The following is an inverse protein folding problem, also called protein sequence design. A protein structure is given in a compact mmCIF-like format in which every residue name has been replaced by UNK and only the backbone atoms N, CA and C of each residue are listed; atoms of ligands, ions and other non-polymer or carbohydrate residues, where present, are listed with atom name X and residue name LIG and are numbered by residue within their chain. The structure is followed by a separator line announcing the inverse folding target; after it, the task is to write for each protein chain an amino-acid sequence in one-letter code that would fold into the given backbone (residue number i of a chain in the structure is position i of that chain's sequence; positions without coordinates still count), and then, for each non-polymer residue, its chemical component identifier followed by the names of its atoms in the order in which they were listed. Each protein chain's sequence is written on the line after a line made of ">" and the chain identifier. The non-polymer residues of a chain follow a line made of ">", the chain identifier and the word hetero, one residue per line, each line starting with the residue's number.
data_IF_364946889346
#
_entry.id   IF_364946889346
#
_cell.length_a   1.000
_cell.length_b   1.000
_cell.length_c   1.000
_cell.angle_alpha   90.00
_cell.angle_beta   90.00
_cell.angle_gamma   90.00
#
_symmetry.space_group_name_H-M   'P 1'
#
loop_
_entity.id
_entity.type
_entity.pdbx_description
1 polymer ?
#
# COMPACT_ATOMS: atom_id res chain seq x y z
N UNK A 1 18.51 -24.41 16.10
CA UNK A 1 19.14 -23.83 14.89
C UNK A 1 17.87 -23.95 13.76
N UNK A 2 17.39 -22.58 13.29
CA UNK A 2 16.33 -22.11 12.44
C UNK A 2 17.40 -21.76 11.22
N UNK A 3 16.86 -22.53 10.17
CA UNK A 3 17.39 -21.50 8.92
C UNK A 3 16.13 -20.98 8.40
N UNK A 4 15.85 -19.45 7.89
CA UNK A 4 14.90 -18.50 7.49
C UNK A 4 15.23 -18.92 6.02
N UNK A 5 14.57 -19.03 5.29
CA UNK A 5 14.56 -19.13 3.50
C UNK A 5 13.26 -18.07 3.19
N UNK A 6 13.49 -16.82 2.59
CA UNK A 6 12.87 -15.93 1.65
C UNK A 6 12.82 -16.52 0.04
N UNK A 7 11.36 -17.14 0.09
CA UNK A 7 11.07 -17.12 -1.44
C UNK A 7 10.89 -15.74 -1.80
N UNK A 8 10.47 -15.56 -3.48
CA UNK A 8 10.71 -14.54 -4.23
C UNK A 8 9.09 -13.88 -3.73
N UNK A 9 8.47 -14.90 -3.49
CA UNK A 9 7.06 -13.71 -3.39
C UNK A 9 6.76 -13.69 -1.59
N UNK A 10 7.64 -13.26 -1.28
CA UNK A 10 7.75 -12.70 -0.34
C UNK A 10 7.25 -13.78 1.63
N UNK A 11 7.41 -14.98 0.78
CA UNK A 11 6.82 -15.97 1.72
C UNK A 11 8.34 -15.98 2.37
N UNK A 12 8.24 -16.08 4.16
CA UNK A 12 9.16 -16.54 4.37
C UNK A 12 8.86 -18.18 5.30
N UNK A 13 10.07 -19.17 5.36
CA UNK A 13 9.79 -20.10 5.96
C UNK A 13 10.77 -20.42 7.07
N UNK A 14 10.37 -20.62 8.20
CA UNK A 14 11.74 -21.32 9.24
C UNK A 14 11.54 -22.74 9.38
N UNK A 15 12.72 -22.84 8.70
CA UNK A 15 13.13 -24.48 9.12
C UNK A 15 13.70 -24.26 10.42
N UNK A 16 13.40 -25.88 10.95
CA UNK A 16 13.89 -26.06 12.81
C UNK A 16 15.30 -27.08 12.09
N UNK A 17 16.20 -26.98 12.09
CA UNK A 17 16.85 -27.99 11.46
C UNK A 17 17.79 -29.07 12.65
N UNK A 18 18.01 -28.21 14.15
CA UNK A 18 18.32 -28.89 15.63
C UNK A 18 17.56 -28.41 16.55
N UNK A 19 16.87 -28.95 17.29
CA UNK A 19 16.60 -28.72 18.34
C UNK A 19 17.02 -29.40 19.84
N UNK A 20 18.05 -28.89 20.24
CA UNK A 20 18.45 -29.66 21.86
C UNK A 20 17.47 -28.99 22.53
N UNK A 21 16.96 -30.06 23.46
CA UNK A 21 16.06 -30.01 24.25
C UNK A 21 16.01 -28.95 25.50
N UNK A 22 17.19 -28.57 25.60
CA UNK A 22 17.49 -27.84 26.90
C UNK A 22 18.03 -26.36 26.87
N UNK A 23 17.81 -26.02 25.09
CA UNK A 23 18.57 -24.62 24.85
C UNK A 23 17.69 -23.58 24.91
N UNK A 24 17.77 -22.74 26.03
CA UNK A 24 17.17 -21.78 26.06
C UNK A 24 18.02 -20.45 25.31
N UNK A 25 17.26 -20.29 24.29
CA UNK A 25 17.41 -19.28 22.92
C UNK A 25 17.77 -17.93 23.82
N UNK A 26 17.41 -17.56 24.86
CA UNK A 26 17.61 -16.55 25.82
C UNK A 26 19.20 -16.38 26.21
N UNK A 27 19.48 -17.47 26.65
CA UNK A 27 21.24 -17.46 27.02
C UNK A 27 22.10 -17.13 26.26
N UNK A 28 22.14 -17.41 24.72
CA UNK A 28 22.82 -17.59 23.74
C UNK A 28 22.98 -16.07 23.42
N UNK A 29 22.06 -15.05 23.79
CA UNK A 29 21.41 -13.44 23.38
C UNK A 29 22.13 -12.85 24.13
N UNK A 30 22.61 -13.20 25.22
CA UNK A 30 23.00 -12.50 26.53
C UNK A 30 24.12 -11.78 26.16
N UNK A 31 24.90 -11.73 24.99
CA UNK A 31 26.28 -10.94 24.94
C UNK A 31 25.90 -9.61 24.16
N UNK A 32 25.25 -9.68 23.56
CA UNK A 32 25.54 -8.63 22.30
C UNK A 32 24.05 -7.91 21.88
N UNK A 33 22.80 -8.38 21.69
CA UNK A 33 21.89 -7.97 21.38
C UNK A 33 20.42 -7.13 21.92
N UNK A 34 20.98 -6.32 22.87
CA UNK A 34 19.59 -5.41 23.03
C UNK A 34 19.16 -4.47 21.81
N UNK A 35 19.93 -4.72 20.96
CA UNK A 35 19.52 -4.14 19.48
C UNK A 35 18.22 -5.20 18.75
N UNK A 36 17.97 -5.91 18.62
CA UNK A 36 17.43 -6.96 18.23
C UNK A 36 16.23 -7.14 18.60
N UNK A 37 15.84 -7.50 19.90
CA UNK A 37 14.52 -7.71 20.61
C UNK A 37 13.74 -5.96 21.01
N UNK A 38 14.82 -4.77 20.53
CA UNK A 38 14.48 -3.71 20.33
C UNK A 38 13.66 -3.35 18.97
N UNK A 39 13.98 -3.72 17.80
CA UNK A 39 13.51 -3.78 16.74
C UNK A 39 12.52 -4.51 16.60
N UNK A 40 12.67 -6.49 16.82
CA UNK A 40 11.37 -6.91 17.00
C UNK A 40 9.88 -6.56 17.96
N UNK A 41 10.12 -5.58 19.05
CA UNK A 41 9.39 -4.99 19.40
C UNK A 41 9.10 -3.36 18.56
N UNK A 42 9.53 -2.95 17.41
CA UNK A 42 9.69 -1.99 16.79
C UNK A 42 8.68 -1.76 15.25
N UNK A 43 8.60 -3.48 15.53
CA UNK A 43 7.61 -3.82 13.74
C UNK A 43 6.41 -3.18 14.27
N UNK A 44 5.63 -2.04 14.20
CA UNK A 44 4.10 -1.90 14.33
C UNK A 44 3.40 -2.51 12.57
N UNK A 45 3.30 -3.43 12.81
CA UNK A 45 1.84 -3.55 12.01
C UNK A 45 0.73 -2.79 11.77
N UNK A 46 0.51 -1.93 10.54
CA UNK A 46 -0.40 -1.12 10.32
C UNK A 46 -1.81 -1.81 10.05
N UNK A 47 -2.74 -1.32 10.24
CA UNK A 47 -3.98 -1.54 10.16
C UNK A 47 -4.33 -0.84 9.69
N UNK A 48 -5.82 -0.90 8.53
CA UNK A 48 -6.80 0.32 8.21
C UNK A 48 -7.25 1.06 9.35
N UNK A 49 -7.66 0.57 10.26
CA UNK A 49 -7.67 1.64 11.33
C UNK A 49 -7.02 2.65 11.48
N UNK A 50 -5.46 2.81 11.78
CA UNK A 50 -4.20 3.85 11.76
C UNK A 50 -4.84 4.84 11.08
N UNK A 51 -5.33 4.52 9.94
CA UNK A 51 -5.63 5.75 8.40
C UNK A 51 -6.71 6.09 8.61
N UNK A 52 -7.91 5.25 9.17
CA UNK A 52 -9.03 5.95 9.20
C UNK A 52 -9.75 7.36 10.29
N UNK A 53 -8.78 6.33 11.50
CA UNK A 53 -8.07 7.41 12.89
C UNK A 53 -7.95 9.00 12.45
N UNK A 54 -7.56 9.23 10.93
CA UNK A 54 -7.15 10.20 10.89
C UNK A 54 -8.18 11.27 9.70
N UNK A 55 -9.76 10.29 9.50
CA UNK A 55 -10.61 11.12 8.93
C UNK A 55 -11.29 11.98 9.55
N UNK A 56 -11.91 13.17 9.36
CA UNK A 56 -12.63 14.09 9.90
C UNK A 56 -13.70 13.22 10.70
N UNK A 57 -14.09 13.26 12.05
CA UNK A 57 -14.90 12.51 12.50
C UNK A 57 -16.40 12.67 11.93
N UNK A 58 -16.94 13.41 11.17
CA UNK A 58 -18.44 13.31 9.84
C UNK A 58 -17.87 12.69 8.91
N UNK A 59 -16.77 12.41 8.63
CA UNK A 59 -16.11 11.24 7.47
C UNK A 59 -15.76 9.93 7.74
N UNK A 60 -15.88 9.24 8.88
CA UNK A 60 -15.76 8.01 9.33
C UNK A 60 -16.50 6.85 8.22
N UNK A 61 -17.63 7.15 7.97
CA UNK A 61 -18.67 6.37 7.40
C UNK A 61 -18.31 6.77 5.89
N UNK A 62 -17.70 7.95 5.58
CA UNK A 62 -16.95 7.21 3.96
C UNK A 62 -16.21 6.82 3.51
N UNK A 63 -15.25 5.53 5.08
CA UNK A 63 -13.98 4.40 4.54
C UNK A 63 -15.57 3.08 4.27
N UNK A 64 -16.28 3.21 5.52
CA UNK A 64 -17.38 2.15 5.45
C UNK A 64 -18.06 1.96 4.12
N UNK A 65 -18.76 3.07 3.86
CA UNK A 65 -19.23 3.01 2.46
C UNK A 65 -18.82 2.61 1.33
N UNK A 66 -17.06 3.15 1.24
CA UNK A 66 -16.55 2.94 0.18
C UNK A 66 -15.96 1.33 0.30
N UNK A 67 -15.92 1.06 1.13
CA UNK A 67 -15.03 -0.25 1.17
C UNK A 67 -16.17 -1.75 1.20
N UNK A 68 -17.42 -1.29 1.65
CA UNK A 68 -18.73 -2.15 1.41
C UNK A 68 -19.00 -2.25 -0.27
N UNK A 69 -18.91 -1.22 -0.85
CA UNK A 69 -18.77 -0.93 -2.42
C UNK A 69 -17.93 -2.19 -3.20
N UNK A 70 -16.51 -1.48 -2.35
CA UNK A 70 -15.34 -2.06 -3.03
C UNK A 70 -15.73 -4.11 -2.79
N UNK A 71 -15.87 -4.38 -1.92
CA UNK A 71 -15.30 -5.74 -0.96
C UNK A 71 -16.17 -6.71 -2.14
N UNK A 72 -17.43 -5.95 -2.46
CA UNK A 72 -18.59 -6.70 -3.78
C UNK A 72 -17.57 -6.88 -5.05
N UNK A 73 -16.25 -6.20 -5.45
CA UNK A 73 -15.51 -6.34 -6.33
C UNK A 73 -14.87 -7.82 -6.67
N UNK A 74 -14.81 -8.61 -7.22
CA UNK A 74 -13.95 -10.04 -7.32
C UNK A 74 -12.47 -9.94 -7.23
N UNK A 75 -11.69 -10.13 -6.78
CA UNK A 75 -10.11 -10.30 -6.26
C UNK A 75 -9.43 -9.26 -5.98
N UNK A 76 -10.21 -8.85 -5.30
CA UNK A 76 -9.66 -6.94 -4.42
C UNK A 76 -8.91 -7.65 -3.18
N UNK A 77 -7.81 -6.78 -3.08
CA UNK A 77 -7.20 -7.01 -1.81
C UNK A 77 -6.47 -5.42 -0.94
N UNK A 78 -7.34 -5.62 0.26
CA UNK A 78 -6.40 -4.15 0.96
C UNK A 78 -5.15 -4.51 1.85
N UNK A 79 -4.12 -4.03 1.39
CA UNK A 79 -2.98 -3.90 1.99
C UNK A 79 -2.89 -2.38 2.80
N UNK A 80 -2.84 -2.60 4.31
CA UNK A 80 -2.64 -1.26 5.25
C UNK A 80 -1.12 -1.19 5.15
N UNK A 81 -1.01 0.33 4.97
CA UNK A 81 0.71 0.03 5.21
C UNK A 81 1.15 1.78 6.01
N UNK A 82 2.57 2.04 6.16
CA UNK A 82 2.41 3.01 7.45
C UNK A 82 1.77 4.24 6.95
N UNK A 83 1.64 4.94 5.53
CA UNK A 83 0.92 6.04 4.77
C UNK A 83 -0.22 5.96 3.96
N UNK A 84 -0.52 5.00 3.35
CA UNK A 84 -1.51 4.37 3.07
C UNK A 84 -2.15 2.83 3.03
N UNK A 85 -3.22 2.91 2.38
CA UNK A 85 -3.68 1.38 2.20
C UNK A 85 -3.60 1.28 0.97
N UNK A 86 -2.59 -0.07 -0.04
CA UNK A 86 -2.70 -0.61 -1.04
C UNK A 86 -3.90 -1.03 -1.39
N UNK A 87 -4.76 -0.87 -2.98
CA UNK A 87 -6.01 -1.44 -3.64
C UNK A 87 -5.41 -1.91 -4.74
N UNK A 88 -5.41 -3.28 -3.96
CA UNK A 88 -5.15 -4.26 -5.29
C UNK A 88 -6.13 -5.33 -6.28
N UNK A 89 -5.69 -5.70 -7.07
CA UNK A 89 -6.90 -6.39 -8.09
C UNK A 89 -6.10 -7.13 -9.09
N UNK A 90 -6.36 -8.67 -8.99
CA UNK A 90 -5.43 -9.49 -9.87
C UNK A 90 -4.38 -9.53 -9.71
N UNK A 91 -3.52 -9.29 -8.21
CA UNK A 91 -2.06 -9.19 -7.86
C UNK A 91 -1.91 -8.19 -7.54
N UNK A 92 -2.02 -7.08 -9.12
CA UNK A 92 -1.60 -5.70 -9.15
C UNK A 92 -2.21 -4.58 -8.41
N UNK A 93 -1.38 -3.29 -7.60
CA UNK A 93 -1.71 -2.46 -7.55
C UNK A 93 -2.26 -1.61 -8.39
N UNK A 94 -3.53 -0.97 -8.01
CA UNK A 94 -4.57 -0.50 -8.87
C UNK A 94 -4.45 1.06 -8.18
N UNK A 95 -4.07 1.13 -7.32
CA UNK A 95 -4.44 2.69 -6.49
C UNK A 95 -3.88 2.28 -4.79
N UNK A 96 -2.99 4.05 -4.89
CA UNK A 96 -2.90 3.71 -3.18
C UNK A 96 -4.24 4.67 -2.70
N UNK A 97 -4.35 4.50 -1.45
CA UNK A 97 -5.67 5.11 -0.25
C UNK A 97 -5.05 5.98 0.35
N UNK A 98 -5.02 6.99 0.24
CA UNK A 98 -4.29 7.89 1.69
C UNK A 98 -5.37 8.83 1.96
N UNK A 99 -5.29 9.26 3.86
CA UNK A 99 -5.94 9.79 4.25
C UNK A 99 -5.33 10.98 4.12
N UNK A 100 -5.97 12.44 3.46
CA UNK A 100 -4.77 13.76 3.93
C UNK A 100 -6.01 14.77 4.31
N UNK A 101 -5.23 15.50 5.41
CA UNK A 101 -6.53 16.94 5.71
C UNK A 101 -7.71 16.15 6.39
N UNK A 102 -8.22 15.12 6.76
CA UNK A 102 -9.32 14.17 7.32
C UNK A 102 -10.05 14.48 5.61
N UNK A 103 -9.52 13.79 4.74
CA UNK A 103 -10.03 13.76 3.69
C UNK A 103 -9.50 12.04 2.68
N UNK A 104 -10.45 11.52 2.43
CA UNK A 104 -9.97 9.97 1.32
C UNK A 104 -9.32 10.55 0.44
N UNK A 105 -8.13 10.51 -0.58
CA UNK A 105 -7.31 10.44 -1.55
C UNK A 105 -7.03 9.14 -2.76
N UNK A 106 -7.38 8.99 -3.35
CA UNK A 106 -6.74 8.04 -4.19
C UNK A 106 -5.81 8.57 -4.96
N UNK A 107 -4.84 7.65 -5.54
CA UNK A 107 -3.57 7.96 -6.20
C UNK A 107 -3.78 6.80 -7.03
N UNK A 108 -4.80 6.79 -7.89
CA UNK A 108 -5.08 5.80 -9.10
C UNK A 108 -3.57 5.60 -9.96
N UNK A 109 -2.71 5.05 -10.13
CA UNK A 109 -1.39 4.75 -11.06
C UNK A 109 -2.34 5.13 -12.77
N UNK A 110 -1.48 6.01 -13.24
CA UNK A 110 -1.41 6.42 -14.65
C UNK A 110 -0.48 5.82 -15.58
N UNK A 111 0.60 5.31 -15.07
CA UNK A 111 1.47 4.73 -15.24
C UNK A 111 2.74 5.70 -15.94
N UNK A 112 4.14 5.07 -16.06
CA UNK A 112 5.52 5.47 -16.63
C UNK A 112 5.17 6.73 -17.66
N UNK A 113 6.08 8.00 -17.76
CA UNK A 113 6.93 8.52 -18.96
C UNK A 113 8.28 8.06 -18.54
N UNK A 114 8.54 7.44 -19.64
CA UNK A 114 10.28 7.48 -19.46
C UNK A 114 10.70 8.97 -20.48
N UNK A 115 11.88 8.53 -20.35
CA UNK A 115 13.02 10.07 -20.65
C UNK A 115 13.26 9.96 -22.37
N UNK A 116 12.92 9.57 -22.70
CA UNK A 116 12.41 9.67 -24.74
C UNK A 116 10.79 10.39 -24.43
N UNK A 117 10.05 10.28 -23.78
CA UNK A 117 8.66 10.94 -23.36
C UNK A 117 8.03 9.61 -24.25
N UNK A 118 8.36 8.60 -24.34
CA UNK A 118 7.94 7.24 -24.62
C UNK A 118 6.78 7.05 -23.21
N UNK A 119 6.10 5.98 -23.89
CA UNK A 119 4.63 5.70 -22.13
C UNK A 119 5.07 4.32 -22.00
N UNK A 120 4.73 3.99 -20.51
CA UNK A 120 4.69 2.69 -20.32
C UNK A 120 3.34 2.04 -21.14
N UNK A 121 3.35 0.85 -21.32
CA UNK A 121 2.21 -0.17 -22.14
C UNK A 121 0.63 0.01 -20.99
N UNK A 122 0.94 0.38 -19.67
CA UNK A 122 -0.16 0.13 -19.03
C UNK A 122 -0.43 1.63 -18.46
N UNK A 123 -0.22 3.14 -19.41
CA UNK A 123 -0.49 4.08 -19.53
C UNK A 123 -1.54 4.91 -20.15
N UNK A 124 -2.52 5.24 -18.95
CA UNK A 124 -3.65 5.62 -19.93
C UNK A 124 -4.25 6.78 -19.60
N UNK A 125 -5.22 7.28 -20.33
CA UNK A 125 -5.86 8.54 -20.11
C UNK A 125 -7.64 8.40 -19.18
N UNK A 126 -7.44 9.13 -17.99
CA UNK A 126 -8.62 8.56 -17.27
C UNK A 126 -9.82 9.86 -18.13
N UNK A 127 -10.95 9.12 -18.50
CA UNK A 127 -12.50 9.83 -18.40
C UNK A 127 -12.64 10.27 -17.53
N UNK A 128 -12.42 11.69 -16.98
CA UNK A 128 -13.24 12.54 -16.12
C UNK A 128 -13.65 13.51 -16.74
N UNK A 129 -15.33 13.46 -16.82
CA UNK A 129 -15.83 14.65 -17.33
C UNK A 129 -16.17 15.72 -16.15
N UNK A 130 -16.51 15.57 -14.86
CA UNK A 130 -16.64 16.42 -13.75
C UNK A 130 -15.35 16.91 -13.09
N UNK A 131 -13.85 16.38 -13.89
CA UNK A 131 -12.69 17.02 -13.63
C UNK A 131 -11.99 16.72 -12.48
N UNK A 132 -12.45 16.08 -11.72
CA UNK A 132 -12.22 15.77 -10.27
C UNK A 132 -11.00 15.26 -9.63
N UNK A 133 -10.00 14.44 -10.85
CA UNK A 133 -9.07 13.80 -11.19
C UNK A 133 -7.87 15.51 -10.98
N UNK A 134 -6.92 15.44 -10.62
CA UNK A 134 -5.39 15.98 -11.11
C UNK A 134 -4.27 15.07 -11.55
N UNK A 135 -3.51 15.15 -12.67
CA UNK A 135 -2.64 14.28 -12.71
C UNK A 135 -1.67 14.56 -11.64
N UNK A 136 -0.87 14.33 -10.92
CA UNK A 136 0.57 14.50 -10.52
C UNK A 136 1.48 13.44 -10.79
N UNK A 137 2.80 13.93 -10.90
CA UNK A 137 3.85 12.88 -11.28
C UNK A 137 5.28 12.89 -10.22
N UNK A 138 5.74 12.42 -9.65
CA UNK A 138 6.81 11.89 -9.38
C UNK A 138 8.02 11.26 -10.33
N UNK A 139 9.41 11.88 -9.67
CA UNK A 139 10.42 11.45 -10.39
C UNK A 139 10.76 9.64 -9.75
N UNK A 140 11.13 9.08 -10.52
CA UNK A 140 11.71 7.24 -9.64
C UNK A 140 12.83 6.71 -10.64
N UNK A 141 13.77 6.15 -10.01
CA UNK A 141 15.23 6.14 -10.03
C UNK A 141 14.52 4.38 -10.11
N UNK A 142 15.10 3.58 -11.77
CA UNK A 142 14.56 2.30 -11.54
C UNK A 142 16.02 1.50 -11.32
N UNK A 143 15.61 0.12 -11.09
CA UNK A 143 16.95 -0.47 -10.73
C UNK A 143 18.27 -0.58 -11.69
N UNK A 144 17.64 -0.28 -13.22
CA UNK A 144 18.79 -0.32 -14.09
C UNK A 144 19.25 1.49 -13.80
N UNK A 145 18.97 2.23 -12.81
CA UNK A 145 19.24 3.60 -12.63
C UNK A 145 18.70 4.87 -13.57
N UNK A 146 17.87 4.00 -14.67
CA UNK A 146 17.21 5.21 -15.32
C UNK A 146 16.05 5.93 -14.75
N UNK A 147 16.38 7.39 -14.54
CA UNK A 147 15.14 8.10 -13.91
C UNK A 147 13.99 8.42 -14.83
N UNK A 148 12.96 7.64 -14.47
CA UNK A 148 11.54 8.17 -15.35
C UNK A 148 10.53 8.47 -14.13
N UNK A 149 8.86 9.02 -15.00
CA UNK A 149 8.15 10.05 -14.12
C UNK A 149 7.20 9.01 -13.94
N UNK A 150 6.75 8.50 -12.64
CA UNK A 150 5.87 7.71 -12.27
C UNK A 150 4.49 8.68 -11.77
N UNK A 151 3.65 8.41 -12.96
CA UNK A 151 2.34 9.57 -13.11
C UNK A 151 1.21 8.80 -12.35
N UNK A 152 0.41 9.47 -11.84
CA UNK A 152 -0.79 9.13 -11.09
C UNK A 152 -2.40 10.13 -11.31
N UNK A 153 -3.18 9.89 -11.00
CA UNK A 153 -4.08 10.41 -10.85
C UNK A 153 -4.38 10.83 -9.58
N UNK A 154 -4.75 12.01 -8.96
CA UNK A 154 -4.61 12.71 -7.63
C UNK A 154 -6.74 12.70 -7.44
N UNK A 155 -7.31 11.77 -6.70
CA UNK A 155 -9.01 11.80 -7.14
C UNK A 155 -9.38 12.02 -5.29
N UNK A 156 -9.62 13.44 -5.04
CA UNK A 156 -10.36 13.57 -3.46
C UNK A 156 -11.99 12.56 -3.50
N UNK A 157 -11.74 12.38 -2.10
CA UNK A 157 -13.27 11.74 -2.16
C UNK A 157 -13.96 12.36 -0.59
N UNK A 158 -14.37 13.30 -0.21
CA UNK A 158 -14.78 14.41 0.62
C UNK A 158 -16.56 14.18 0.76
N UNK A 159 -17.04 13.67 -0.20
CA UNK A 159 -18.57 13.36 -0.25
C UNK A 159 -18.86 11.97 -0.46
N UNK A 160 -20.15 11.59 -0.13
CA UNK A 160 -21.01 10.11 -0.01
C UNK A 160 -21.58 10.49 -1.56
N UNK A 161 -22.02 11.37 -1.99
CA UNK A 161 -22.62 12.07 -3.13
C UNK A 161 -21.88 11.30 -4.61
N UNK A 162 -20.36 11.57 -4.02
CA UNK A 162 -19.82 11.39 -5.58
C UNK A 162 -19.28 9.95 -5.39
N UNK A 163 -19.60 8.88 -4.39
CA UNK A 163 -18.91 7.32 -4.77
C UNK A 163 -18.89 7.08 -5.73
N UNK A 164 -20.25 6.73 -6.42
CA UNK A 164 -20.58 6.46 -7.31
C UNK A 164 -19.86 6.30 -8.68
N UNK A 165 -18.98 8.17 -8.46
CA UNK A 165 -18.44 8.66 -9.67
C UNK A 165 -16.93 8.16 -9.58
N UNK A 166 -16.64 7.98 -8.06
CA UNK A 166 -15.59 7.64 -7.84
C UNK A 166 -15.16 6.62 -8.44
N UNK A 167 -16.01 5.39 -7.93
CA UNK A 167 -15.79 4.28 -8.39
C UNK A 167 -15.91 3.47 -9.62
N UNK A 168 -16.14 4.44 -10.87
CA UNK A 168 -15.90 4.81 -12.09
C UNK A 168 -14.38 5.12 -12.21
N UNK A 169 -14.43 5.75 -11.68
CA UNK A 169 -12.92 6.34 -11.75
C UNK A 169 -11.70 5.47 -11.09
N UNK A 170 -11.98 4.49 -10.63
CA UNK A 170 -10.94 3.68 -9.96
C UNK A 170 -11.07 1.99 -10.43
#
# INVERSE_FOLDING_TARGET
>A
LYVIKKYSNDIVSFDKIISTPKGDFRKLTKGKNKKVDSVISKVKVFTEQDLVDKLSKNKENLWTDLKDNLENWEDINFIPKKHYIGFWKDNKVVSYIHVKNGIIVFHVIRGNIYPDKSKSKTWFELDDPKKMSKVISRNFTGRDGVVYKHEYYKIPFSNINDLDYILLLI
#
